data_IF_281079900636
#
_entry.id   IF_281079900636
#
_cell.length_a   1.000
_cell.length_b   1.000
_cell.length_c   1.000
_cell.angle_alpha   90.00
_cell.angle_beta   90.00
_cell.angle_gamma   90.00
#
_symmetry.space_group_name_H-M   'P 1'
#
loop_
_entity.id
_entity.type
_entity.pdbx_description
1 polymer ?
#
# COMPACT_ATOMS: atom_id res chain seq x y z
N UNK A 1 -23.31 -14.77 -19.26
CA UNK A 1 -23.82 -13.18 -19.27
C UNK A 1 -22.95 -12.37 -19.36
N UNK A 2 -23.06 -11.50 -19.67
CA UNK A 2 -22.36 -10.67 -20.85
C UNK A 2 -20.87 -9.43 -19.61
N UNK A 3 -20.23 -10.10 -19.78
CA UNK A 3 -19.22 -9.47 -18.61
C UNK A 3 -18.70 -7.92 -19.72
N UNK A 4 -19.16 -6.88 -18.91
CA UNK A 4 -18.46 -5.53 -19.01
C UNK A 4 -17.25 -4.89 -18.65
N UNK A 5 -16.11 -5.35 -19.53
CA UNK A 5 -14.92 -4.69 -19.63
C UNK A 5 -14.75 -3.39 -20.21
N UNK A 6 -15.03 -2.77 -18.93
CA UNK A 6 -14.61 -1.24 -19.52
C UNK A 6 -14.84 -0.11 -17.94
N UNK A 7 -14.09 -0.76 -17.05
CA UNK A 7 -13.83 0.21 -15.94
C UNK A 7 -12.22 0.59 -16.00
N UNK A 8 -11.89 1.39 -16.44
CA UNK A 8 -10.72 1.64 -16.53
C UNK A 8 -11.01 2.63 -15.37
N UNK A 9 -10.37 2.08 -13.79
CA UNK A 9 -10.17 2.88 -12.75
C UNK A 9 -9.10 3.77 -12.54
N UNK A 10 -9.25 5.03 -13.07
CA UNK A 10 -8.30 5.91 -12.87
C UNK A 10 -7.72 5.68 -11.72
N UNK A 11 -6.24 5.77 -11.69
CA UNK A 11 -5.35 5.98 -10.37
C UNK A 11 -6.01 6.78 -9.86
N UNK A 12 -6.23 6.52 -8.44
CA UNK A 12 -6.82 7.52 -7.48
C UNK A 12 -5.71 8.24 -6.85
N UNK A 13 -6.14 10.15 -7.23
CA UNK A 13 -4.79 10.66 -6.81
C UNK A 13 -5.29 11.25 -5.55
N UNK A 14 -4.20 10.42 -4.74
CA UNK A 14 -3.93 11.22 -3.05
C UNK A 14 -3.32 11.96 -3.31
N UNK A 15 -2.58 12.14 -4.48
CA UNK A 15 -1.42 13.19 -4.46
C UNK A 15 -1.99 14.16 -4.69
N UNK A 16 -2.17 15.95 -4.53
CA UNK A 16 -1.98 17.20 -4.49
C UNK A 16 -2.04 17.30 -6.48
N UNK A 17 -3.20 17.80 -7.23
CA UNK A 17 -2.70 18.24 -8.80
C UNK A 17 -1.62 18.96 -8.10
N UNK A 18 -0.11 18.90 -8.41
CA UNK A 18 0.90 19.25 -8.28
C UNK A 18 1.18 20.96 -8.91
N UNK A 19 1.23 21.60 -7.50
CA UNK A 19 0.99 23.29 -8.14
C UNK A 19 2.69 23.42 -9.10
N UNK A 20 3.65 22.13 -8.65
CA UNK A 20 4.97 21.72 -9.11
C UNK A 20 5.24 21.90 -10.84
N UNK A 21 4.62 21.26 -11.23
CA UNK A 21 4.13 20.72 -12.39
C UNK A 21 3.37 21.64 -13.89
N UNK A 22 2.56 22.34 -12.92
CA UNK A 22 1.87 23.69 -13.70
C UNK A 22 2.77 24.85 -13.68
N UNK A 23 3.93 24.83 -12.47
CA UNK A 23 4.93 25.86 -13.07
C UNK A 23 6.30 25.33 -13.37
N UNK A 24 6.42 24.45 -13.96
CA UNK A 24 7.56 24.10 -14.80
C UNK A 24 6.98 23.54 -16.09
N UNK A 25 5.86 23.89 -16.27
CA UNK A 25 5.46 24.27 -17.83
C UNK A 25 5.88 25.62 -18.51
N UNK A 26 5.59 26.25 -17.28
CA UNK A 26 5.41 28.56 -17.07
C UNK A 26 7.19 28.32 -17.85
N UNK A 27 8.52 27.21 -17.39
CA UNK A 27 9.75 27.72 -17.53
C UNK A 27 10.07 27.38 -18.95
N UNK A 28 9.54 26.17 -19.48
CA UNK A 28 9.69 26.03 -21.19
C UNK A 28 8.61 26.82 -21.97
N UNK A 29 7.86 27.71 -21.71
CA UNK A 29 6.72 28.52 -21.84
C UNK A 29 6.94 29.43 -21.98
N UNK A 30 7.99 30.41 -21.59
CA UNK A 30 8.24 31.97 -21.91
C UNK A 30 8.49 32.15 -23.23
N UNK A 31 7.59 32.55 -23.92
CA UNK A 31 7.50 32.25 -25.62
C UNK A 31 7.93 34.23 -25.38
N UNK A 32 9.14 34.59 -26.21
CA UNK A 32 8.94 35.73 -26.41
C UNK A 32 7.95 36.09 -27.31
N UNK A 33 7.30 38.01 -26.83
CA UNK A 33 6.09 38.32 -27.60
C UNK A 33 6.62 38.68 -28.95
N UNK A 34 5.87 38.16 -29.99
CA UNK A 34 6.56 38.81 -31.61
C UNK A 34 6.62 40.60 -31.49
N UNK A 35 7.60 40.74 -32.46
CA UNK A 35 8.17 41.87 -32.68
C UNK A 35 7.55 42.43 -33.45
N UNK A 36 6.98 43.87 -33.20
CA UNK A 36 6.37 44.97 -34.53
C UNK A 36 6.81 45.97 -34.16
N UNK A 37 6.83 47.31 -35.40
CA UNK A 37 8.10 48.32 -35.10
C UNK A 37 7.30 49.64 -34.22
N UNK A 38 8.30 50.44 -33.72
CA UNK A 38 8.89 51.60 -33.63
C UNK A 38 7.49 52.63 -33.16
N UNK A 39 7.62 53.59 -32.55
CA UNK A 39 7.69 54.35 -32.67
C UNK A 39 8.62 55.62 -31.00
N UNK A 40 9.31 56.22 -31.27
CA UNK A 40 10.26 56.88 -30.83
C UNK A 40 9.26 58.06 -29.93
N UNK A 41 10.37 57.55 -28.42
CA UNK A 41 10.29 58.78 -27.78
C UNK A 41 11.46 58.82 -26.69
N UNK A 42 12.46 59.86 -26.72
CA UNK A 42 13.16 60.31 -25.79
C UNK A 42 14.34 59.48 -25.12
N UNK A 43 15.63 59.72 -24.64
CA UNK A 43 16.87 58.99 -23.75
C UNK A 43 16.48 59.93 -22.44
N UNK A 44 16.64 59.46 -21.58
CA UNK A 44 17.34 60.23 -20.15
C UNK A 44 18.44 58.80 -19.62
N UNK A 45 19.73 59.28 -20.26
CA UNK A 45 20.59 58.27 -19.54
C UNK A 45 20.83 58.69 -18.38
N UNK A 46 20.59 57.77 -17.13
CA UNK A 46 20.92 57.36 -15.78
C UNK A 46 22.60 56.23 -16.30
N UNK A 47 23.67 56.75 -16.42
CA UNK A 47 24.79 55.74 -15.69
C UNK A 47 24.33 55.57 -14.19
N UNK A 48 24.55 54.22 -14.09
CA UNK A 48 24.72 53.63 -13.02
C UNK A 48 25.82 52.45 -13.70
N UNK A 49 27.04 52.74 -12.25
CA UNK A 49 28.19 51.98 -12.48
C UNK A 49 28.49 50.53 -12.17
N UNK A 50 28.63 49.47 -13.24
CA UNK A 50 28.87 48.32 -13.34
C UNK A 50 29.99 48.24 -12.15
N UNK A 51 29.68 47.92 -10.86
CA UNK A 51 30.61 47.23 -9.94
C UNK A 51 30.71 45.71 -10.18
N UNK A 52 31.51 45.21 -10.57
CA UNK A 52 32.30 43.84 -10.82
C UNK A 52 31.87 43.50 -9.03
N UNK A 53 31.59 41.82 -8.99
CA UNK A 53 31.45 41.35 -7.65
C UNK A 53 33.18 40.69 -7.93
N UNK A 54 34.04 40.94 -7.51
CA UNK A 54 35.06 39.90 -7.31
C UNK A 54 35.03 39.52 -5.67
N UNK A 55 34.54 38.75 -5.67
CA UNK A 55 34.30 37.99 -4.20
C UNK A 55 35.39 36.59 -4.16
N UNK A 56 35.98 36.17 -3.46
CA UNK A 56 37.21 34.74 -3.19
C UNK A 56 36.42 33.91 -3.41
N UNK A 57 35.98 32.41 -3.88
CA UNK A 57 35.45 31.20 -3.49
C UNK A 57 36.07 30.24 -2.51
N UNK A 58 34.88 30.84 -1.50
CA UNK A 58 35.18 30.05 -0.33
C UNK A 58 34.85 28.56 -0.53
N UNK A 59 35.61 27.74 0.12
CA UNK A 59 35.01 26.28 0.31
C UNK A 59 33.65 25.81 0.25
N UNK A 60 33.67 24.93 -0.67
CA UNK A 60 32.93 23.81 -0.95
C UNK A 60 32.26 23.65 0.55
N UNK A 61 31.43 23.96 1.12
CA UNK A 61 30.55 23.25 2.27
C UNK A 61 29.88 22.07 1.45
N UNK A 62 29.97 20.70 1.94
CA UNK A 62 29.24 19.69 1.29
C UNK A 62 28.16 20.01 2.50
N UNK A 63 26.99 19.66 1.87
CA UNK A 63 25.72 19.65 2.12
C UNK A 63 25.90 18.17 2.71
N UNK A 64 25.46 18.29 4.04
CA UNK A 64 25.26 17.08 4.64
C UNK A 64 24.16 16.99 4.68
N UNK A 65 23.22 16.13 4.04
CA UNK A 65 22.32 15.66 3.97
C UNK A 65 21.67 15.04 5.14
N UNK A 66 20.61 16.03 5.95
CA UNK A 66 20.26 15.49 6.79
C UNK A 66 19.42 14.63 6.90
N UNK A 67 19.86 13.25 8.09
CA UNK A 67 18.65 12.15 7.59
C UNK A 67 16.93 12.66 8.17
N UNK A 68 16.31 12.02 7.56
CA UNK A 68 15.10 11.91 7.70
C UNK A 68 14.42 12.19 9.38
N UNK A 69 14.05 13.34 9.29
CA UNK A 69 13.42 13.16 10.65
C UNK A 69 12.93 11.95 10.86
N UNK A 70 13.50 11.07 12.27
CA UNK A 70 12.66 9.68 12.83
C UNK A 70 11.70 9.60 13.33
N UNK A 71 10.66 9.38 12.97
CA UNK A 71 9.23 9.25 12.88
C UNK A 71 9.07 8.46 14.63
N UNK A 72 8.66 8.85 15.80
CA UNK A 72 8.89 8.76 16.97
C UNK A 72 7.88 7.26 16.83
N UNK A 73 7.01 6.95 16.30
CA UNK A 73 6.10 5.96 16.12
C UNK A 73 6.25 4.30 15.94
N UNK A 74 7.78 4.37 14.98
CA UNK A 74 8.25 2.90 14.28
C UNK A 74 9.61 3.06 15.49
N UNK A 75 9.44 1.91 16.51
CA UNK A 75 10.80 1.38 17.26
C UNK A 75 11.38 0.11 16.94
N UNK A 76 12.26 0.24 16.57
CA UNK A 76 13.26 -0.95 15.77
C UNK A 76 14.34 -1.65 16.83
N UNK A 77 13.91 -1.01 17.96
CA UNK A 77 14.86 -1.84 19.44
C UNK A 77 13.36 -2.50 19.79
N UNK A 78 14.18 -3.83 19.33
CA UNK A 78 12.48 -4.80 20.07
C UNK A 78 13.30 -5.49 21.83
N UNK A 79 14.48 -5.01 21.95
CA UNK A 79 14.71 -5.82 23.47
C UNK A 79 13.97 -5.45 24.41
N UNK A 80 12.97 -4.30 24.74
CA UNK A 80 12.49 -3.90 25.90
C UNK A 80 10.81 -4.60 25.55
N UNK A 81 10.68 -5.58 24.57
CA UNK A 81 9.12 -6.12 24.44
C UNK A 81 8.80 -7.55 24.31
N UNK A 82 8.03 -7.89 24.94
CA UNK A 82 7.32 -9.31 25.03
C UNK A 82 6.93 -9.83 23.56
N UNK A 83 7.88 -10.03 22.40
CA UNK A 83 7.24 -10.54 21.15
C UNK A 83 6.72 -11.75 21.61
N UNK A 84 5.70 -12.05 21.60
CA UNK A 84 4.99 -13.50 21.35
C UNK A 84 5.34 -14.04 20.42
N UNK A 85 5.80 -15.22 20.61
CA UNK A 85 6.21 -16.39 19.28
C UNK A 85 5.27 -16.24 18.99
N UNK A 86 4.72 -16.25 17.77
CA UNK A 86 3.42 -16.75 16.26
C UNK A 86 3.63 -17.86 16.80
N UNK A 87 2.71 -18.89 17.41
CA UNK A 87 2.39 -20.28 17.49
C UNK A 87 2.49 -21.09 16.52
N UNK A 88 3.44 -21.63 16.22
CA UNK A 88 3.43 -22.42 15.27
C UNK A 88 2.13 -23.23 15.13
N UNK A 89 1.13 -23.27 14.33
CA UNK A 89 -0.16 -23.74 14.66
C UNK A 89 -0.37 -24.86 14.80
N UNK A 90 -0.29 -25.56 15.73
CA UNK A 90 -0.39 -26.98 16.29
C UNK A 90 -0.69 -28.03 14.63
N UNK A 91 0.23 -28.41 14.16
CA UNK A 91 -0.81 -29.05 12.66
C UNK A 91 -1.83 -30.12 13.28
N UNK A 92 -3.26 -29.79 12.67
CA UNK A 92 -4.32 -30.09 13.06
C UNK A 92 -4.18 -32.09 12.37
N UNK A 93 -4.15 -33.35 13.17
CA UNK A 93 -3.71 -34.58 12.96
C UNK A 93 -5.36 -34.89 12.00
N UNK A 94 -6.35 -33.85 11.84
CA UNK A 94 -7.29 -34.61 10.96
C UNK A 94 -7.06 -34.38 9.71
N UNK A 95 -7.60 -35.73 8.81
CA UNK A 95 -7.72 -35.60 7.77
C UNK A 95 -8.84 -35.85 6.74
N UNK A 96 -9.29 -35.07 5.85
CA UNK A 96 -10.60 -35.07 5.33
C UNK A 96 -10.44 -35.99 3.88
N UNK A 97 -10.85 -37.16 3.66
CA UNK A 97 -11.18 -38.16 2.60
C UNK A 97 -12.26 -37.92 1.90
N UNK A 98 -11.91 -37.42 0.55
CA UNK A 98 -13.46 -37.11 -0.05
C UNK A 98 -14.30 -38.71 -0.19
N UNK A 99 -15.68 -38.22 0.20
CA UNK A 99 -16.28 -39.69 0.43
C UNK A 99 -17.38 -39.71 -0.70
N UNK A 100 -17.43 -39.66 -2.43
CA UNK A 100 -18.60 -39.49 -2.97
C UNK A 100 -18.70 -40.75 -3.99
N UNK A 101 -20.32 -40.47 -4.28
CA UNK A 101 -20.51 -41.56 -4.83
C UNK A 101 -20.60 -42.03 -6.36
N UNK A 102 -21.20 -43.12 -6.90
CA UNK A 102 -21.07 -43.14 -8.41
C UNK A 102 -20.14 -42.64 -9.03
N UNK A 103 -18.98 -42.56 -8.98
CA UNK A 103 -17.85 -41.59 -10.01
C UNK A 103 -18.36 -40.10 -9.84
N UNK A 104 -18.35 -39.65 -9.17
CA UNK A 104 -19.05 -38.11 -8.93
C UNK A 104 -17.59 -37.58 -8.26
N UNK A 105 -17.36 -36.39 -8.70
CA UNK A 105 -16.08 -35.80 -7.86
C UNK A 105 -16.30 -34.69 -6.84
N UNK A 106 -15.70 -34.20 -5.78
CA UNK A 106 -16.24 -33.24 -5.15
C UNK A 106 -15.48 -31.92 -5.65
N UNK A 107 -16.30 -31.11 -5.87
CA UNK A 107 -15.49 -29.80 -6.08
C UNK A 107 -15.47 -29.08 -4.72
N UNK A 108 -13.98 -28.78 -5.11
CA UNK A 108 -12.92 -27.95 -4.04
C UNK A 108 -12.96 -26.66 -4.33
N UNK A 109 -13.45 -25.77 -3.34
CA UNK A 109 -13.63 -24.37 -3.60
C UNK A 109 -12.78 -23.28 -3.22
N UNK A 110 -12.77 -21.92 -3.13
CA UNK A 110 -12.01 -21.02 -2.93
C UNK A 110 -12.89 -20.35 -1.50
N UNK A 111 -13.75 -21.04 -1.01
CA UNK A 111 -14.54 -20.16 0.30
C UNK A 111 -15.32 -21.27 1.00
N UNK A 112 -15.94 -21.35 1.95
CA UNK A 112 -16.67 -22.29 2.65
C UNK A 112 -18.37 -21.79 2.33
N UNK A 113 -18.69 -22.20 1.06
CA UNK A 113 -20.43 -22.08 0.50
C UNK A 113 -20.24 -22.35 -0.62
N UNK A 114 -21.23 -22.31 -1.27
CA UNK A 114 -21.72 -22.92 -2.93
C UNK A 114 -21.23 -21.97 -3.58
N UNK A 115 -21.30 -20.93 -3.01
CA UNK A 115 -21.54 -19.62 -4.02
C UNK A 115 -20.06 -19.11 -3.97
N UNK A 116 -19.10 -19.27 -3.28
CA UNK A 116 -17.89 -19.86 -3.84
C UNK A 116 -17.08 -20.12 -5.46
N UNK A 117 -16.72 -19.99 -6.28
CA UNK A 117 -16.23 -20.68 -7.37
C UNK A 117 -15.24 -22.16 -6.45
N UNK A 118 -15.85 -23.33 -7.93
CA UNK A 118 -14.75 -24.38 -7.66
C UNK A 118 -13.40 -23.73 -8.18
N UNK A 119 -12.26 -24.49 -7.49
CA UNK A 119 -10.98 -24.05 -7.86
C UNK A 119 -10.49 -25.07 -8.31
N UNK A 120 -11.01 -26.41 -8.10
CA UNK A 120 -10.50 -27.89 -8.30
C UNK A 120 -11.89 -28.73 -8.59
N UNK A 121 -12.05 -30.26 -8.84
CA UNK A 121 -12.80 -30.97 -8.85
C UNK A 121 -11.68 -32.24 -7.99
N UNK A 122 -11.84 -33.06 -6.93
CA UNK A 122 -11.09 -34.14 -6.02
C UNK A 122 -12.00 -35.35 -6.95
N UNK A 123 -11.33 -36.71 -6.84
CA UNK A 123 -11.93 -37.94 -6.93
C UNK A 123 -12.07 -38.39 -5.47
N UNK A 124 -12.79 -38.94 -5.34
CA UNK A 124 -13.32 -39.85 -3.80
C UNK A 124 -12.08 -40.73 -3.49
N UNK A 125 -11.94 -40.78 -2.35
CA UNK A 125 -10.24 -41.41 -1.70
C UNK A 125 -9.44 -40.35 -2.06
N UNK A 126 -9.39 -39.16 -2.84
CA UNK A 126 -8.53 -38.27 -2.43
C UNK A 126 -8.27 -37.31 -0.97
N UNK A 127 -7.17 -37.54 -0.23
CA UNK A 127 -7.22 -37.12 1.21
C UNK A 127 -6.52 -36.29 1.49
N UNK A 128 -6.85 -35.09 1.94
CA UNK A 128 -5.91 -33.50 2.20
C UNK A 128 -6.16 -33.51 4.05
N UNK A 129 -5.19 -32.73 4.37
CA UNK A 129 -4.57 -32.40 5.66
C UNK A 129 -5.73 -31.25 6.01
N UNK A 130 -6.37 -31.31 6.70
CA UNK A 130 -7.66 -30.46 7.21
C UNK A 130 -6.49 -29.53 7.95
N UNK A 131 -7.08 -27.92 8.34
CA UNK A 131 -6.43 -26.54 8.24
C UNK A 131 -7.11 -25.89 9.26
N UNK A 132 -8.44 -25.68 8.82
CA UNK A 132 -9.59 -24.72 9.57
C UNK A 132 -10.99 -25.55 9.19
N UNK A 133 -11.60 -24.96 9.96
CA UNK A 133 -13.23 -25.40 9.85
C UNK A 133 -13.83 -23.74 9.70
N UNK A 134 -15.16 -23.65 9.11
CA UNK A 134 -15.94 -22.48 9.34
C UNK A 134 -16.30 -22.26 10.59
N UNK A 135 -17.21 -21.25 10.95
CA UNK A 135 -17.62 -21.28 12.01
C UNK A 135 -19.15 -22.04 12.57
N UNK A 136 -19.77 -22.61 11.18
CA UNK A 136 -20.95 -23.41 11.15
C UNK A 136 -20.59 -24.98 11.33
N UNK A 137 -18.83 -25.08 11.09
CA UNK A 137 -18.27 -26.64 10.74
C UNK A 137 -18.86 -27.55 9.88
N UNK A 138 -19.57 -27.10 8.79
CA UNK A 138 -19.83 -27.45 7.56
C UNK A 138 -19.31 -27.45 6.42
N UNK A 139 -18.08 -26.77 6.85
CA UNK A 139 -17.11 -26.39 5.78
C UNK A 139 -15.56 -26.88 5.93
N UNK A 140 -14.68 -27.35 5.79
CA UNK A 140 -13.41 -27.32 5.86
C UNK A 140 -12.23 -27.11 4.85
N UNK A 141 -11.23 -26.21 5.46
CA UNK A 141 -10.08 -25.31 4.79
C UNK A 141 -9.43 -26.61 4.65
N UNK A 142 -8.80 -27.18 3.63
CA UNK A 142 -7.91 -28.18 3.43
C UNK A 142 -6.87 -27.92 2.85
N UNK A 143 -5.60 -28.21 3.07
CA UNK A 143 -4.07 -28.40 2.35
C UNK A 143 -3.75 -29.25 1.53
N UNK A 144 -3.03 -29.22 0.48
CA UNK A 144 -3.12 -28.07 -0.60
C UNK A 144 -3.50 -28.34 -1.97
N UNK A 145 -4.41 -27.36 -2.69
CA UNK A 145 -4.53 -27.73 -4.12
C UNK A 145 -3.25 -26.53 -4.98
N UNK A 146 -3.76 -27.12 -6.18
CA UNK A 146 -2.61 -26.50 -6.90
C UNK A 146 -2.97 -24.92 -7.45
N UNK A 147 -2.23 -23.99 -6.78
CA UNK A 147 -2.44 -22.66 -7.18
C UNK A 147 -1.53 -22.01 -8.01
N UNK A 148 -2.26 -20.71 -8.76
CA UNK A 148 -1.47 -20.09 -9.65
C UNK A 148 0.23 -19.85 -9.12
N UNK A 149 1.25 -20.53 -10.24
CA UNK A 149 2.57 -20.23 -9.67
C UNK A 149 3.03 -21.52 -9.11
N UNK A 150 2.10 -22.48 -8.52
CA UNK A 150 2.97 -23.37 -8.24
C UNK A 150 3.58 -24.52 -9.27
N UNK A 151 4.38 -24.95 -8.44
CA UNK A 151 5.13 -26.44 -9.55
C UNK A 151 4.07 -27.44 -9.91
N UNK A 152 4.13 -28.06 -10.57
CA UNK A 152 3.31 -29.18 -10.79
C UNK A 152 3.44 -30.33 -9.89
N UNK A 153 4.73 -30.54 -8.59
CA UNK A 153 4.79 -31.31 -7.52
C UNK A 153 4.72 -30.55 -6.18
N UNK A 154 3.87 -29.05 -6.07
CA UNK A 154 3.93 -28.52 -4.77
C UNK A 154 2.61 -27.83 -4.73
N UNK A 155 1.74 -28.34 -4.68
CA UNK A 155 0.46 -27.41 -3.91
C UNK A 155 0.84 -26.81 -2.80
N UNK A 156 0.54 -25.56 -2.82
CA UNK A 156 0.23 -24.22 -1.84
C UNK A 156 -0.79 -23.77 -1.23
N UNK A 157 -2.08 -23.85 -1.72
CA UNK A 157 -3.10 -22.80 -2.05
C UNK A 157 -3.91 -23.79 -1.28
N UNK A 158 -4.59 -23.35 -0.35
CA UNK A 158 -5.54 -23.69 1.06
C UNK A 158 -6.68 -23.89 -0.06
N UNK A 159 -7.70 -24.70 0.29
CA UNK A 159 -8.90 -24.68 -0.29
C UNK A 159 -10.47 -25.14 0.64
N UNK A 160 -11.27 -25.31 0.14
CA UNK A 160 -12.56 -25.37 0.60
C UNK A 160 -13.54 -26.89 0.21
N UNK A 161 -13.65 -27.78 0.93
CA UNK A 161 -14.70 -29.23 0.76
C UNK A 161 -15.91 -28.47 1.84
N UNK A 162 -16.87 -29.32 1.28
CA UNK A 162 -17.78 -29.40 2.31
C UNK A 162 -18.20 -30.71 3.50
N UNK A 163 -18.61 -30.56 4.54
CA UNK A 163 -18.49 -32.14 5.06
C UNK A 163 -19.31 -33.19 4.67
N UNK A 164 -20.16 -32.95 3.96
CA UNK A 164 -20.82 -33.80 3.20
C UNK A 164 -21.01 -34.14 1.72
N UNK A 165 -19.08 -34.15 1.66
CA UNK A 165 -18.48 -34.54 0.53
C UNK A 165 -17.26 -35.33 0.86
N UNK A 166 -17.13 -35.01 2.27
CA UNK A 166 -15.86 -35.98 2.91
C UNK A 166 -16.40 -37.16 4.23
N UNK A 167 -15.29 -37.52 4.44
CA UNK A 167 -15.37 -38.53 5.80
C UNK A 167 -13.85 -38.00 6.67
N UNK A 168 -13.99 -37.66 7.87
CA UNK A 168 -12.95 -36.91 8.56
C UNK A 168 -11.93 -38.18 9.45
N UNK A 169 -10.78 -38.23 9.10
CA UNK A 169 -10.05 -39.17 10.06
C UNK A 169 -9.69 -38.41 11.19
N UNK A 170 -9.65 -38.49 12.33
CA UNK A 170 -9.07 -37.27 13.33
C UNK A 170 -10.62 -36.81 14.19
N UNK A 171 -10.18 -36.07 15.36
CA UNK A 171 -11.72 -35.50 15.98
C UNK A 171 -11.73 -33.68 15.73
N UNK A 172 -12.76 -33.99 14.78
CA UNK A 172 -13.16 -33.15 14.28
C UNK A 172 -13.12 -31.39 14.85
N UNK A 173 -13.14 -31.76 16.43
CA UNK A 173 -13.28 -30.75 17.55
C UNK A 173 -11.65 -30.25 17.53
N UNK A 174 -10.93 -30.79 17.05
CA UNK A 174 -9.53 -30.18 17.06
C UNK A 174 -9.49 -29.50 15.86
N UNK A 175 -10.07 -29.38 15.00
CA UNK A 175 -9.91 -28.73 14.18
C UNK A 175 -10.39 -27.14 14.15
N UNK A 176 -9.52 -26.24 14.10
CA UNK A 176 -9.59 -24.52 14.23
C UNK A 176 -10.46 -23.80 13.53
N UNK A 177 -11.62 -22.91 14.02
CA UNK A 177 -12.28 -22.18 13.42
C UNK A 177 -11.45 -21.12 12.13
N UNK A 178 -11.75 -20.75 11.09
CA UNK A 178 -11.04 -20.06 10.41
C UNK A 178 -11.82 -18.54 10.57
N UNK A 179 -11.23 -17.96 11.57
CA UNK A 179 -12.12 -16.46 11.19
C UNK A 179 -11.45 -15.26 11.05
N UNK A 180 -12.28 -14.43 10.60
CA UNK A 180 -11.90 -13.44 10.16
C UNK A 180 -10.92 -12.24 11.09
N UNK A 181 -9.68 -12.05 10.23
CA UNK A 181 -9.02 -11.14 10.67
C UNK A 181 -9.38 -9.55 10.89
N UNK A 182 -10.53 -9.51 9.71
CA UNK A 182 -10.98 -8.02 9.86
C UNK A 182 -12.33 -8.14 10.00
N UNK A 183 -12.54 -7.27 10.82
CA UNK A 183 -14.43 -6.60 10.85
C UNK A 183 -14.77 -6.68 10.01
N UNK A 184 -16.26 -6.77 9.78
CA UNK A 184 -17.73 -6.69 8.42
C UNK A 184 -17.64 -5.10 8.58
N UNK A 185 -17.76 -4.36 9.74
CA UNK A 185 -17.88 -2.86 9.65
C UNK A 185 -16.46 -2.37 10.01
N UNK A 186 -15.12 -2.94 9.40
CA UNK A 186 -14.06 -2.43 9.47
C UNK A 186 -13.64 -1.19 9.11
N UNK A 187 -13.28 -0.35 10.02
CA UNK A 187 -13.12 0.98 9.95
C UNK A 187 -11.42 1.32 10.73
N UNK A 188 -10.42 2.27 9.81
CA UNK A 188 -9.40 2.48 10.14
C UNK A 188 -9.15 4.28 9.70
N UNK A 189 -8.29 4.90 10.77
CA UNK A 189 -7.95 6.44 10.28
C UNK A 189 -7.13 6.69 10.63
N UNK A 190 -6.19 7.07 9.27
CA UNK A 190 -4.48 7.65 9.23
C UNK A 190 -4.91 8.82 9.07
N UNK A 191 -3.26 9.63 9.89
CA UNK A 191 -3.08 10.75 9.83
C UNK A 191 -1.86 11.13 8.94
N UNK A 192 -2.40 12.59 8.39
CA UNK A 192 -0.67 12.61 6.96
C UNK A 192 -0.11 13.62 7.66
N UNK A 193 1.27 14.24 7.30
CA UNK A 193 1.86 15.20 7.33
C UNK A 193 2.44 15.05 6.01
N UNK A 194 2.28 16.20 5.50
CA UNK A 194 3.02 16.25 3.61
C UNK A 194 3.66 18.02 3.51
N UNK A 195 4.76 17.73 3.38
CA UNK A 195 5.76 18.92 2.96
C UNK A 195 6.12 19.10 1.74
N UNK A 196 6.56 20.25 0.97
CA UNK A 196 7.28 20.50 0.04
C UNK A 196 8.54 21.38 0.65
N UNK A 197 9.72 20.45 0.19
CA UNK A 197 10.94 20.81 -0.11
C UNK A 197 11.15 22.22 -0.83
N UNK A 198 10.33 22.45 -1.57
CA UNK A 198 11.41 24.04 -2.71
C UNK A 198 10.47 25.19 -2.47
N UNK A 199 11.53 26.36 -2.83
CA UNK A 199 10.93 27.38 -2.82
C UNK A 199 9.77 28.07 -3.21
N UNK A 200 9.74 27.25 -4.52
CA UNK A 200 8.11 27.85 -5.49
C UNK A 200 6.97 27.39 -4.90
N UNK A 201 6.87 26.75 -3.35
CA UNK A 201 5.38 25.83 -3.31
C UNK A 201 5.04 27.14 -2.61
N UNK A 202 3.68 27.72 -3.09
CA UNK A 202 2.52 28.77 -1.75
C UNK A 202 2.40 27.80 -0.75
N UNK A 203 2.39 26.22 -0.87
CA UNK A 203 2.07 25.90 0.82
C UNK A 203 3.16 24.87 0.98
N UNK A 204 3.25 25.29 1.84
CA UNK A 204 5.06 24.28 2.70
C UNK A 204 4.45 23.06 3.40
N UNK A 205 3.35 23.52 4.08
CA UNK A 205 3.45 22.38 4.82
C UNK A 205 1.43 22.18 4.75
N UNK A 206 1.26 21.07 4.87
CA UNK A 206 -0.20 20.36 4.93
C UNK A 206 -0.87 18.90 5.85
N UNK A 207 -2.00 19.02 6.57
CA UNK A 207 -2.06 17.86 7.46
C UNK A 207 -3.76 17.51 6.58
N UNK A 208 -3.50 16.19 6.36
CA UNK A 208 -4.95 15.81 6.06
C UNK A 208 -5.17 14.40 7.16
N UNK A 209 -6.55 13.87 7.01
CA UNK A 209 -6.82 12.48 7.41
C UNK A 209 -7.55 11.75 6.65
N UNK A 210 -6.85 10.68 6.12
CA UNK A 210 -7.47 9.53 5.58
C UNK A 210 -8.52 8.52 6.05
N UNK A 211 -9.55 8.74 5.85
CA UNK A 211 -10.95 7.84 6.74
C UNK A 211 -11.34 6.48 5.58
N UNK A 212 -11.20 5.01 6.56
CA UNK A 212 -11.31 4.02 5.37
C UNK A 212 -12.36 3.37 5.81
N UNK A 213 -13.92 3.23 5.38
CA UNK A 213 -14.75 2.49 6.00
C UNK A 213 -15.32 1.45 5.12
N UNK A 214 -16.14 0.49 5.52
CA UNK A 214 -16.57 -0.55 4.71
C UNK A 214 -17.81 -0.08 3.74
N UNK A 215 -18.09 -0.12 2.71
CA UNK A 215 -19.09 0.32 1.96
C UNK A 215 -20.10 -1.12 2.00
N UNK A 216 -19.78 -2.08 1.42
CA UNK A 216 -20.14 -3.04 1.26
C UNK A 216 -19.31 -4.35 1.56
N UNK A 217 -19.78 -5.82 1.60
CA UNK A 217 -19.04 -6.77 1.86
C UNK A 217 -20.25 -7.82 0.79
N UNK A 218 -18.78 -8.48 -0.15
CA UNK A 218 -19.42 -9.31 -1.21
C UNK A 218 -18.39 -10.64 -1.03
N UNK A 219 -19.92 -11.42 -1.63
CA UNK A 219 -19.33 -13.05 -1.37
C UNK A 219 -19.01 -13.27 0.14
N UNK A 220 -18.89 -12.96 1.41
CA UNK A 220 -18.97 -12.78 2.43
C UNK A 220 -17.56 -12.87 3.34
N UNK A 221 -16.58 -12.51 1.93
CA UNK A 221 -15.38 -12.42 2.15
C UNK A 221 -14.47 -11.04 2.31
N UNK A 222 -14.86 -10.37 0.63
CA UNK A 222 -14.79 -9.28 0.19
C UNK A 222 -15.00 -7.76 0.82
N UNK A 223 -14.27 -7.24 1.37
CA UNK A 223 -14.67 -5.74 2.58
C UNK A 223 -14.23 -4.55 1.11
N UNK A 224 -15.27 -4.04 0.35
CA UNK A 224 -15.21 -2.97 -0.70
C UNK A 224 -15.24 -1.95 0.67
N UNK A 225 -13.91 -1.25 0.45
CA UNK A 225 -13.17 -0.51 1.84
C UNK A 225 -13.11 1.27 1.09
N UNK A 226 -14.18 2.03 1.34
CA UNK A 226 -13.81 3.63 0.82
C UNK A 226 -12.77 4.27 1.58
N UNK A 227 -11.99 4.89 1.18
CA UNK A 227 -10.78 5.73 1.53
C UNK A 227 -11.51 6.92 1.26
N UNK A 228 -11.50 8.03 2.13
CA UNK A 228 -11.59 9.35 1.85
C UNK A 228 -10.50 10.57 2.43
N UNK A 229 -9.93 11.16 1.60
CA UNK A 229 -8.73 12.05 2.14
C UNK A 229 -9.49 13.32 2.44
N UNK A 230 -9.03 13.79 3.63
CA UNK A 230 -10.11 15.23 4.33
C UNK A 230 -8.61 16.16 4.59
N UNK A 231 -8.17 17.08 3.94
CA UNK A 231 -7.02 18.03 4.04
C UNK A 231 -7.41 19.46 5.27
N UNK A 232 -6.78 19.80 5.53
CA UNK A 232 -7.27 21.27 6.13
C UNK A 232 -7.38 21.87 5.46
N UNK A 233 -8.25 23.14 5.50
CA UNK A 233 -9.46 23.47 4.37
C UNK A 233 -8.48 24.54 3.26
N UNK A 234 -7.45 24.60 4.11
CA UNK A 234 -6.54 25.81 3.34
C UNK A 234 -5.42 24.94 2.40
N UNK A 235 -5.30 23.86 2.32
CA UNK A 235 -4.69 22.92 1.70
C UNK A 235 -5.40 22.34 0.40
N UNK A 236 -6.03 21.45 0.16
CA UNK A 236 -5.65 20.54 -1.28
C UNK A 236 -7.45 20.14 -1.38
N UNK A 237 -7.32 19.65 -2.37
CA UNK A 237 -9.24 18.69 -2.33
C UNK A 237 -9.45 17.86 -1.86
N UNK A 238 -10.43 17.20 -1.34
CA UNK A 238 -11.01 15.73 -1.13
C UNK A 238 -10.48 14.85 -2.34
N UNK A 239 -10.32 13.55 -2.26
CA UNK A 239 -10.23 12.72 -2.89
C UNK A 239 -10.82 11.26 -2.17
N UNK A 240 -11.25 10.76 -3.09
CA UNK A 240 -11.70 9.14 -2.44
C UNK A 240 -11.55 8.07 -3.69
N UNK A 241 -11.06 6.55 -3.13
CA UNK A 241 -10.93 5.87 -3.63
C UNK A 241 -10.96 4.25 -3.03
N UNK A 242 -11.15 3.36 -3.68
CA UNK A 242 -12.14 2.04 -3.03
C UNK A 242 -10.65 1.24 -3.34
N UNK A 243 -10.76 0.24 -2.21
CA UNK A 243 -9.92 -1.38 -2.45
C UNK A 243 -10.90 -2.53 -1.79
N UNK A 244 -10.59 -3.92 -2.89
CA UNK A 244 -11.25 -4.90 -2.17
C UNK A 244 -10.35 -5.24 -1.19
N UNK A 245 -10.46 -5.43 0.24
CA UNK A 245 -9.48 -6.21 0.66
C UNK A 245 -10.69 -7.85 1.64
N UNK A 246 -9.64 -9.02 1.13
CA UNK A 246 -10.24 -10.49 1.44
C UNK A 246 -9.67 -9.86 3.49
N UNK A 247 -11.56 -10.38 4.10
CA UNK A 247 -11.19 -9.88 5.60
C UNK A 247 -10.64 -11.22 6.19
N UNK A 248 -10.07 -12.49 6.01
CA UNK A 248 -9.65 -13.79 6.30
C UNK A 248 -8.43 -13.65 6.27
N UNK A 249 -7.85 -13.30 5.14
CA UNK A 249 -6.51 -13.32 4.76
C UNK A 249 -5.70 -11.75 5.13
N UNK A 250 -6.25 -10.78 4.96
CA UNK A 250 -6.02 -9.28 4.73
C UNK A 250 -5.17 -9.09 4.34
N UNK A 251 -5.39 -9.70 2.47
CA UNK A 251 -5.01 -9.55 1.59
C UNK A 251 -5.43 -8.37 0.40
N UNK A 252 -5.36 -7.17 0.27
CA UNK A 252 -6.02 -6.64 -0.90
C UNK A 252 -5.99 -7.20 -2.51
N UNK A 253 -7.64 -7.60 -2.92
CA UNK A 253 -8.03 -8.22 -4.49
C UNK A 253 -7.50 -7.26 -5.25
N UNK A 254 -5.84 -8.23 -5.59
CA UNK A 254 -4.70 -7.93 -6.91
C UNK A 254 -5.10 -7.16 -7.22
N UNK A 255 -4.92 -5.71 -8.07
CA UNK A 255 -5.06 -5.26 -9.51
C UNK A 255 -3.90 -5.43 -9.59
N UNK A 256 -2.78 -6.11 -9.97
CA UNK A 256 -1.65 -5.88 -10.65
C UNK A 256 -0.31 -4.96 -10.56
N UNK A 257 -0.37 -4.52 -9.36
CA UNK A 257 -0.04 -3.22 -8.72
C UNK A 257 1.27 -3.56 -7.43
N UNK A 258 1.59 -4.74 -7.73
CA UNK A 258 2.62 -5.28 -6.96
C UNK A 258 3.89 -4.04 -6.33
N UNK A 259 4.49 -3.47 -7.57
CA UNK A 259 5.38 -2.49 -7.33
C UNK A 259 4.89 -1.30 -6.50
N UNK A 260 3.44 -0.93 -6.22
CA UNK A 260 3.17 0.37 -5.78
C UNK A 260 2.73 0.66 -4.31
N UNK A 261 3.97 0.68 -3.72
CA UNK A 261 4.03 0.95 -2.27
C UNK A 261 2.78 1.98 -1.58
N UNK A 262 2.74 3.17 -2.37
CA UNK A 262 1.68 3.85 -2.37
C UNK A 262 0.49 3.56 -1.73
N UNK A 263 -0.18 2.69 -2.14
CA UNK A 263 -1.48 2.10 -1.51
C UNK A 263 -1.90 0.69 -1.56
N UNK A 264 -0.64 0.35 -0.90
CA UNK A 264 -1.07 -1.25 -0.09
C UNK A 264 -1.25 -0.42 1.16
N UNK A 265 -2.89 -0.86 1.68
CA UNK A 265 -3.13 -0.33 2.75
C UNK A 265 -2.84 -2.13 3.70
N UNK A 266 -3.16 -2.98 3.06
CA UNK A 266 -3.48 -4.34 3.39
C UNK A 266 -2.67 -5.54 2.25
N UNK A 267 -1.92 -5.98 3.08
CA UNK A 267 -1.04 -6.91 2.27
C UNK A 267 -1.18 -8.53 3.02
N UNK A 268 -1.76 -8.74 4.20
CA UNK A 268 -1.70 -9.79 4.80
C UNK A 268 -0.70 -9.98 6.00
N UNK A 269 -0.65 -11.13 6.68
CA UNK A 269 0.15 -11.27 7.46
C UNK A 269 1.35 -12.23 7.26
N UNK A 270 1.66 -12.46 6.29
CA UNK A 270 2.46 -12.66 5.51
C UNK A 270 3.72 -12.01 5.04
N UNK A 271 3.39 -11.02 5.33
CA UNK A 271 4.52 -10.07 4.79
C UNK A 271 5.48 -10.11 4.96
N UNK A 272 6.24 -10.29 6.03
CA UNK A 272 7.71 -10.59 6.55
C UNK A 272 7.66 -10.83 8.13
N UNK A 273 8.90 -10.81 8.64
CA UNK A 273 9.13 -11.38 10.20
C UNK A 273 8.87 -9.85 10.87
N UNK A 274 8.58 -9.57 12.02
CA UNK A 274 8.43 -9.11 12.93
C UNK A 274 9.99 -8.28 13.14
N UNK A 275 10.05 -6.93 12.76
CA UNK A 275 11.29 -6.17 13.22
C UNK A 275 11.12 -4.99 13.70
N UNK A 276 9.66 -4.58 13.74
CA UNK A 276 9.48 -2.93 14.47
C UNK A 276 8.69 -3.33 15.79
N UNK A 277 8.45 -2.21 16.42
CA UNK A 277 7.25 -2.05 16.93
C UNK A 277 6.83 -0.74 16.48
N UNK A 278 5.09 -0.73 16.15
CA UNK A 278 4.25 0.57 15.92
C UNK A 278 3.71 1.28 17.30
N UNK A 279 3.81 1.91 17.77
CA UNK A 279 3.15 2.81 19.02
C UNK A 279 1.80 3.80 18.54
N UNK A 280 0.33 3.02 18.61
CA UNK A 280 -0.99 4.43 18.43
C UNK A 280 -0.40 5.28 19.25
N UNK A 281 -1.33 6.42 19.08
CA UNK A 281 -1.36 7.35 19.62
C UNK A 281 -2.49 7.21 21.15
N UNK A 282 -3.16 5.94 20.93
CA UNK A 282 -3.99 5.51 22.35
C UNK A 282 -2.71 5.04 23.64
N UNK A 283 -1.28 4.70 22.98
CA UNK A 283 -0.58 4.44 24.10
C UNK A 283 -0.54 2.47 23.53
N UNK A 284 -1.11 2.12 22.67
CA UNK A 284 -0.70 0.84 22.30
C UNK A 284 0.04 0.67 21.51
N UNK A 285 0.80 -0.90 21.32
CA UNK A 285 2.30 -1.13 21.03
C UNK A 285 1.88 -2.27 20.29
N UNK A 286 1.95 -2.34 18.73
CA UNK A 286 2.02 -2.86 17.79
C UNK A 286 2.84 -4.19 17.13
N UNK A 287 3.01 -5.00 17.01
CA UNK A 287 4.04 -5.77 15.99
C UNK A 287 3.74 -5.18 14.58
N UNK A 288 5.35 -5.04 14.42
CA UNK A 288 4.95 -4.28 12.65
C UNK A 288 6.29 -5.10 12.29
N UNK A 289 5.81 -5.40 10.47
CA UNK A 289 7.39 -5.62 9.45
C UNK A 289 6.81 -4.32 9.32
N UNK A 290 8.25 -3.60 9.04
CA UNK A 290 8.89 -2.76 8.38
C UNK A 290 9.47 -2.99 7.29
N UNK A 291 9.74 -2.50 6.09
CA UNK A 291 10.05 -2.70 4.61
C UNK A 291 9.91 -1.17 4.16
N UNK A 292 11.22 -1.38 3.09
CA UNK A 292 12.28 -0.29 2.09
C UNK A 292 13.80 0.12 2.44
N UNK A 293 13.89 0.52 1.51
CA UNK A 293 13.30 2.22 0.73
C UNK A 293 12.64 1.40 -0.26
N UNK A 294 11.18 1.24 -0.37
CA UNK A 294 10.50 0.72 -2.15
C UNK A 294 10.95 1.98 -2.97
N UNK A 295 10.93 2.09 -4.03
CA UNK A 295 10.94 2.94 -5.09
C UNK A 295 9.38 2.67 -6.14
N UNK A 296 8.92 3.37 -6.22
CA UNK A 296 8.02 4.08 -7.78
C UNK A 296 8.22 4.68 -8.54
N UNK A 297 8.33 4.78 -10.02
CA UNK A 297 8.51 5.70 -10.75
C UNK A 297 7.68 5.84 -11.80
N UNK A 298 7.20 6.79 -12.19
CA UNK A 298 5.80 7.27 -12.80
C UNK A 298 6.15 8.23 -13.84
N UNK A 299 6.05 8.12 -15.32
CA UNK A 299 6.24 8.80 -15.87
C UNK A 299 5.22 9.96 -16.35
N UNK A 300 5.98 11.37 -16.43
CA UNK A 300 4.73 12.42 -16.56
C UNK A 300 4.43 12.67 -17.84
N UNK A 301 5.49 12.24 -18.67
CA UNK A 301 5.45 13.07 -20.05
C UNK A 301 6.41 14.13 -20.00
N UNK A 302 6.89 14.99 -21.57
CA UNK A 302 7.57 15.44 -21.92
C UNK A 302 9.40 15.48 -20.74
N UNK A 303 9.68 14.09 -20.76
CA UNK A 303 10.72 13.78 -20.61
C UNK A 303 11.27 14.06 -18.64
N UNK A 304 10.11 14.07 -18.05
CA UNK A 304 10.02 14.07 -16.45
C UNK A 304 8.99 12.94 -16.28
N UNK A 305 9.80 12.40 -15.16
CA UNK A 305 9.65 11.05 -14.47
C UNK A 305 9.40 11.53 -13.00
N UNK A 306 8.09 11.06 -12.34
CA UNK A 306 8.03 11.31 -10.82
C UNK A 306 8.60 9.66 -10.14
N UNK A 307 9.79 9.79 -9.17
CA UNK A 307 9.82 9.30 -8.05
C UNK A 307 9.84 9.24 -6.69
N UNK A 308 9.13 8.21 -6.30
CA UNK A 308 8.86 8.26 -4.82
C UNK A 308 9.76 7.04 -4.05
N UNK A 309 10.27 7.50 -3.08
CA UNK A 309 11.27 6.46 -2.11
C UNK A 309 10.86 6.41 -0.93
N UNK A 310 10.66 5.44 -0.61
CA UNK A 310 9.81 5.57 0.64
C UNK A 310 9.85 4.31 1.91
N UNK A 311 9.39 4.35 2.74
CA UNK A 311 9.35 2.99 3.70
C UNK A 311 7.81 2.50 3.84
N UNK A 312 7.47 1.20 4.39
CA UNK A 312 5.65 1.37 4.62
C UNK A 312 6.63 -0.01 5.95
N UNK A 313 5.18 -0.05 7.00
CA UNK A 313 5.26 -0.89 8.11
C UNK A 313 3.66 -1.46 8.17
N UNK A 314 3.81 -2.33 8.50
CA UNK A 314 2.40 -3.01 8.16
C UNK A 314 2.13 -3.76 9.40
N UNK A 315 0.89 -3.96 10.25
CA UNK A 315 0.36 -5.32 11.29
C UNK A 315 0.86 -6.44 10.62
N UNK A 316 1.69 -6.99 11.68
CA UNK A 316 2.09 -8.72 11.82
C UNK A 316 0.79 -9.59 11.38
N UNK A 317 -0.73 -9.14 12.24
CA UNK A 317 -1.80 -10.10 12.38
C UNK A 317 -2.39 -9.96 11.17
N UNK A 318 -3.05 -8.65 10.43
CA UNK A 318 -3.98 -8.20 9.61
C UNK A 318 -3.43 -7.64 8.12
N UNK A 319 -1.76 -7.33 8.02
CA UNK A 319 -1.15 -6.41 7.15
C UNK A 319 -1.47 -5.32 7.07
N UNK A 320 -2.47 -4.54 8.08
CA UNK A 320 -3.02 -3.27 7.63
C UNK A 320 -1.96 -2.73 7.68
N UNK A 321 -1.44 -1.12 7.13
CA UNK A 321 -0.51 -0.47 7.00
C UNK A 321 -1.00 0.39 8.33
N UNK A 322 0.45 0.71 9.02
CA UNK A 322 0.79 1.35 10.40
C UNK A 322 1.40 2.67 9.82
N UNK A 323 2.05 2.25 9.16
CA UNK A 323 2.89 3.60 8.66
C UNK A 323 3.37 3.89 6.90
N UNK A 324 3.32 4.73 6.47
CA UNK A 324 4.04 5.29 5.26
C UNK A 324 4.81 6.53 5.60
N UNK A 325 6.11 6.45 4.81
CA UNK A 325 6.73 7.40 4.07
C UNK A 325 7.53 7.55 3.16
N UNK A 326 6.94 8.22 2.71
CA UNK A 326 8.21 8.82 1.32
C UNK A 326 8.33 10.13 0.92
N UNK A 327 9.89 9.92 0.37
CA UNK A 327 10.07 11.67 -0.54
C UNK A 327 9.54 11.46 -2.30
N UNK A 328 9.17 12.14 -2.57
CA UNK A 328 8.61 12.07 -4.05
C UNK A 328 9.83 13.45 -4.73
N UNK A 329 10.02 12.93 -5.63
CA UNK A 329 11.24 13.70 -6.84
C UNK A 329 10.77 13.96 -8.02
N UNK A 330 11.41 14.76 -8.78
CA UNK A 330 11.04 14.58 -10.27
C UNK A 330 12.47 14.81 -11.00
N UNK A 331 12.84 13.55 -12.06
CA UNK A 331 13.92 13.61 -12.74
C UNK A 331 13.29 14.06 -13.85
N UNK A 332 14.44 14.82 -14.75
CA UNK A 332 14.22 15.30 -15.88
C UNK A 332 15.27 14.50 -17.05
N UNK A 333 14.98 13.65 -18.47
CA UNK A 333 15.75 13.26 -19.64
C UNK A 333 15.08 13.79 -20.66
N UNK A 334 16.03 14.75 -21.16
CA UNK A 334 16.06 15.31 -22.65
C UNK A 334 16.91 16.32 -22.69
N UNK A 335 16.51 17.05 -24.14
CA UNK A 335 17.06 18.58 -24.24
C UNK A 335 16.60 19.62 -23.72
N UNK A 336 17.14 20.62 -22.85
CA UNK A 336 17.05 21.92 -22.64
C UNK A 336 18.09 22.90 -23.38
N UNK A 337 18.18 23.95 -23.27
CA UNK A 337 18.75 25.00 -23.54
C UNK A 337 20.43 24.26 -24.11
N UNK A 338 20.45 23.38 -25.29
CA UNK A 338 21.36 22.66 -25.42
C UNK A 338 22.25 21.94 -24.86
N UNK A 339 21.79 21.63 -23.59
CA UNK A 339 22.11 20.95 -22.77
C UNK A 339 21.22 19.30 -22.65
N UNK A 340 22.20 18.48 -23.22
CA UNK A 340 21.53 16.89 -22.45
C UNK A 340 21.11 16.53 -20.96
N UNK A 341 20.23 16.12 -20.66
CA UNK A 341 19.83 15.63 -19.54
C UNK A 341 19.66 14.19 -19.42
N UNK A 342 20.48 13.25 -18.36
CA UNK A 342 19.74 11.57 -18.07
C UNK A 342 19.21 11.72 -16.61
N UNK A 343 17.91 11.38 -16.40
CA UNK A 343 17.60 11.13 -15.16
C UNK A 343 17.75 12.56 -14.30
N UNK A 344 18.45 13.92 -14.77
CA UNK A 344 18.65 14.79 -13.69
C UNK A 344 18.06 15.23 -12.58
N UNK A 345 18.35 15.48 -11.22
CA UNK A 345 17.37 16.02 -10.61
C UNK A 345 17.62 17.55 -9.83
N UNK A 346 16.83 18.40 -10.09
CA UNK A 346 16.95 19.60 -9.84
C UNK A 346 16.72 20.37 -8.29
N UNK A 347 16.48 19.25 -7.10
CA UNK A 347 16.14 19.52 -6.16
C UNK A 347 15.35 20.17 -5.43
N UNK A 348 14.27 20.11 -6.21
CA UNK A 348 12.79 20.26 -5.59
C UNK A 348 12.34 18.89 -5.09
N UNK A 349 11.64 18.74 -3.76
CA UNK A 349 11.16 17.62 -3.55
C UNK A 349 9.33 17.38 -2.40
N UNK A 350 9.02 16.62 -2.22
CA UNK A 350 7.54 16.75 -1.86
C UNK A 350 8.36 15.22 -0.61
N UNK A 351 7.55 15.41 0.73
CA UNK A 351 7.28 14.46 1.73
C UNK A 351 5.97 14.34 2.35
N UNK A 352 6.01 13.14 2.09
CA UNK A 352 4.65 12.65 3.08
C UNK A 352 5.00 11.54 3.89
N UNK A 353 4.18 11.31 4.93
CA UNK A 353 4.21 10.64 6.31
C UNK A 353 2.39 10.44 6.72
N UNK A 354 2.42 9.11 6.65
CA UNK A 354 1.04 8.85 6.76
C UNK A 354 0.70 7.79 8.11
N UNK A 355 0.15 8.11 9.06
CA UNK A 355 0.27 7.69 9.99
C UNK A 355 -0.96 6.70 10.75
N UNK A 356 -1.23 5.25 10.97
CA UNK A 356 -2.34 4.66 12.00
C UNK A 356 -3.08 6.01 12.93
N UNK A 357 -4.05 6.07 12.86
CA UNK A 357 -4.12 6.90 13.95
C UNK A 357 -5.24 6.14 15.13
N UNK A 358 -5.98 4.87 14.69
CA UNK A 358 -7.12 4.42 15.09
C UNK A 358 -7.94 3.83 14.06
N UNK A 359 -8.08 2.43 14.44
CA UNK A 359 -8.98 0.82 13.87
C UNK A 359 -9.72 0.34 14.39
N UNK A 360 -10.79 -0.11 14.32
CA UNK A 360 -11.62 -1.38 15.04
C UNK A 360 -10.97 -2.72 14.41
N UNK A 361 -9.85 -2.82 13.94
CA UNK A 361 -9.14 -4.17 13.39
C UNK A 361 -8.52 -4.70 15.00
N UNK A 362 -8.51 -5.66 14.59
CA UNK A 362 -7.52 -5.98 16.13
C UNK A 362 -6.33 -6.59 15.82
N UNK A 363 -5.28 -5.69 16.12
CA UNK A 363 -4.12 -6.02 15.72
C UNK A 363 -3.17 -6.31 16.53
N UNK A 364 -1.49 -6.77 15.97
CA UNK A 364 -0.70 -7.93 16.77
C UNK A 364 -0.40 -6.83 17.98
N UNK A 365 -1.29 -7.19 19.23
CA UNK A 365 -1.04 -5.84 20.31
C UNK A 365 0.26 -7.00 21.00
N UNK A 366 1.53 -5.64 21.36
CA UNK A 366 2.32 -6.57 22.30
C UNK A 366 2.80 -5.82 23.76
N UNK A 367 3.23 -6.48 24.69
CA UNK A 367 3.84 -5.72 25.93
C UNK A 367 5.04 -4.97 26.25
N UNK A 368 5.43 -4.27 26.85
CA UNK A 368 7.04 -3.66 27.54
C UNK A 368 7.00 -4.86 28.63
N UNK A 369 8.32 -4.88 28.57
CA UNK A 369 8.90 -5.95 29.56
C UNK A 369 9.00 -5.31 31.00
#
# INVERSE_FOLDING_TARGET
MLLNQNNTIRSPHVLPRTQSALCIHSLIQKRPAPFLPRLLALCVVALVGLSACNGPAGPLQQIQVAAPSTNSRVVTDLSQFVIPSMSTATATQVKAVVNTTNGRRANVRSGPGTDFPAVTAAEAGTEFDVIAKNEAGDWFQVCCVQGDGDSEDKATTPAWLADVVVQLEGDAEDVPVYEAILPEDLAARWQVNWECGSERCEIKRCTATVEANVDTVSAQQWLEVDHTVTWDETCFSTDQWTFEVNRFTGKERSNTQDENFLYRYWVGPDSGEINSIYKLRDGRQVAAFCSGPHTLEVEEGDGWSTVYIGNTCHDVRTGMLLDLSYEKRWLYTGEFEGKTYNREYFGDFETLEQHLADTNAVLYDVESK
#
